data_IF_998592611288
#
_entry.id   IF_998592611288
#
_cell.length_a   1.000
_cell.length_b   1.000
_cell.length_c   1.000
_cell.angle_alpha   90.00
_cell.angle_beta   90.00
_cell.angle_gamma   90.00
#
_symmetry.space_group_name_H-M   'P 1'
#
loop_
_entity.id
_entity.type
_entity.pdbx_description
1 polymer ?
#
# COMPACT_ATOMS: atom_id res chain seq x y z
N UNK A 1 -31.97 8.99 10.29
CA UNK A 1 -30.81 10.13 11.35
C UNK A 1 -31.35 11.18 11.50
N UNK A 2 -31.83 11.56 12.58
CA UNK A 2 -32.37 12.70 13.38
C UNK A 2 -31.01 14.07 13.34
N UNK A 3 -31.24 14.74 12.40
CA UNK A 3 -30.14 15.86 12.19
C UNK A 3 -30.68 16.98 13.37
N UNK A 4 -29.33 17.55 14.05
CA UNK A 4 -29.83 19.02 14.76
C UNK A 4 -30.54 19.73 13.68
N UNK A 5 -31.08 20.45 14.33
CA UNK A 5 -31.92 21.60 13.92
C UNK A 5 -30.75 22.75 13.15
N UNK A 6 -29.09 23.16 13.39
CA UNK A 6 -28.68 23.58 12.76
C UNK A 6 -28.05 22.46 11.38
N UNK A 7 -28.11 21.25 11.71
CA UNK A 7 -27.53 20.47 10.49
C UNK A 7 -28.82 20.72 8.99
N UNK A 8 -29.96 20.52 9.89
CA UNK A 8 -31.45 20.87 8.13
C UNK A 8 -31.15 22.31 7.76
N UNK A 9 -30.64 23.25 8.54
CA UNK A 9 -30.57 24.69 8.39
C UNK A 9 -29.58 24.70 6.65
N UNK A 10 -28.67 24.05 7.81
CA UNK A 10 -27.07 23.83 6.50
C UNK A 10 -27.52 23.04 5.48
N UNK A 11 -28.26 21.87 5.19
CA UNK A 11 -28.31 20.94 4.37
C UNK A 11 -29.10 22.13 3.18
N UNK A 12 -29.81 23.02 3.81
CA UNK A 12 -30.94 23.59 2.67
C UNK A 12 -29.77 24.78 2.07
N UNK A 13 -29.21 25.59 2.72
CA UNK A 13 -28.07 25.95 2.11
C UNK A 13 -27.01 25.69 1.16
N UNK A 14 -26.31 24.15 1.19
CA UNK A 14 -25.91 23.78 0.49
C UNK A 14 -26.26 23.16 -0.68
N UNK A 15 -27.71 22.72 -0.70
CA UNK A 15 -28.42 22.73 -1.72
C UNK A 15 -28.52 23.82 -2.92
N UNK A 16 -28.49 24.71 -2.63
CA UNK A 16 -28.16 26.11 -2.87
C UNK A 16 -26.74 26.38 -3.71
N UNK A 17 -26.02 26.11 -2.92
CA UNK A 17 -24.81 26.69 -3.27
C UNK A 17 -24.68 25.26 -4.19
N UNK A 18 -24.64 24.03 -3.64
CA UNK A 18 -24.30 23.02 -5.00
C UNK A 18 -24.83 23.32 -6.48
N UNK A 19 -26.71 23.25 -6.28
CA UNK A 19 -26.74 24.09 -7.60
C UNK A 19 -26.40 24.86 -8.51
N UNK A 20 -25.32 25.97 -7.60
CA UNK A 20 -24.10 26.75 -8.31
C UNK A 20 -23.02 26.30 -8.77
N UNK A 21 -22.40 25.01 -8.03
CA UNK A 21 -21.16 24.86 -8.11
C UNK A 21 -21.27 23.40 -9.31
N UNK A 22 -22.51 22.93 -9.22
CA UNK A 22 -22.13 21.54 -10.19
C UNK A 22 -22.99 21.87 -11.03
N UNK A 23 -22.24 21.83 -12.36
CA UNK A 23 -22.81 22.42 -14.11
C UNK A 23 -23.08 20.84 -14.14
N UNK A 24 -23.33 19.95 -14.14
CA UNK A 24 -23.85 18.67 -14.82
C UNK A 24 -25.08 18.56 -13.67
N UNK A 25 -26.35 18.16 -14.54
CA UNK A 25 -27.64 18.13 -13.20
C UNK A 25 -27.76 16.63 -13.12
N UNK A 26 -26.97 15.50 -13.76
CA UNK A 26 -26.87 14.23 -13.81
C UNK A 26 -25.83 14.02 -11.93
N UNK A 27 -25.21 14.37 -12.52
CA UNK A 27 -23.89 14.82 -11.26
C UNK A 27 -24.69 15.31 -9.52
N UNK A 28 -25.23 16.40 -9.73
CA UNK A 28 -25.80 17.16 -8.80
C UNK A 28 -26.63 16.34 -8.50
N UNK A 29 -27.85 15.63 -9.11
CA UNK A 29 -28.87 14.77 -8.47
C UNK A 29 -27.86 13.22 -7.76
N UNK A 30 -26.68 12.61 -8.44
CA UNK A 30 -26.55 12.04 -7.54
C UNK A 30 -25.99 12.20 -6.19
N UNK A 31 -25.03 13.67 -6.02
CA UNK A 31 -24.71 13.93 -4.99
C UNK A 31 -26.03 13.94 -3.98
N UNK A 32 -26.70 14.98 -3.87
CA UNK A 32 -27.90 15.24 -3.86
C UNK A 32 -29.20 13.69 -3.31
N UNK A 33 -29.10 12.57 -4.04
CA UNK A 33 -29.73 11.50 -3.48
C UNK A 33 -29.49 11.19 -2.12
N UNK A 34 -30.25 10.21 -1.77
CA UNK A 34 -30.44 9.45 -0.21
C UNK A 34 -29.23 8.97 -0.16
N UNK A 35 -28.51 8.79 0.84
CA UNK A 35 -27.06 8.36 1.29
C UNK A 35 -25.74 8.82 -0.07
N UNK A 36 -26.14 9.63 -0.70
CA UNK A 36 -25.75 10.37 -1.61
C UNK A 36 -24.38 11.35 -0.87
N UNK A 37 -23.06 11.89 -1.59
CA UNK A 37 -21.66 12.79 -0.91
C UNK A 37 -22.28 13.32 0.13
N UNK A 38 -23.73 14.65 -0.43
CA UNK A 38 -24.05 15.45 0.04
C UNK A 38 -24.31 14.89 1.97
N UNK A 39 -25.20 14.28 2.13
CA UNK A 39 -25.60 12.90 3.44
C UNK A 39 -24.00 12.87 3.84
N UNK A 40 -23.52 11.98 3.28
CA UNK A 40 -22.25 11.42 4.08
C UNK A 40 -21.61 12.36 4.58
N UNK A 41 -21.32 13.38 3.75
CA UNK A 41 -20.14 14.34 4.12
C UNK A 41 -21.33 15.51 5.36
N UNK A 42 -22.57 15.59 5.35
CA UNK A 42 -23.09 16.03 6.36
C UNK A 42 -22.96 15.83 7.83
N UNK A 43 -23.15 14.13 7.53
CA UNK A 43 -23.34 13.06 8.66
C UNK A 43 -21.56 12.93 9.37
N UNK A 44 -20.84 13.07 8.79
CA UNK A 44 -19.37 13.30 8.89
C UNK A 44 -18.64 14.39 9.45
N UNK A 45 -19.48 15.52 9.40
CA UNK A 45 -18.93 16.78 10.04
C UNK A 45 -19.85 17.17 11.26
N UNK A 46 -18.60 18.45 12.31
CA UNK A 46 -18.92 18.53 13.66
C UNK A 46 -20.49 19.98 13.08
N UNK A 47 -21.07 20.67 13.99
CA UNK A 47 -21.58 21.13 13.57
C UNK A 47 -20.73 22.99 13.49
N UNK A 48 -20.15 22.82 14.81
CA UNK A 48 -19.27 23.82 14.33
C UNK A 48 -17.99 23.81 12.92
N UNK A 49 -17.91 23.24 12.77
CA UNK A 49 -16.74 23.31 11.43
C UNK A 49 -18.07 23.58 10.29
N UNK A 50 -19.18 22.95 10.03
CA UNK A 50 -20.32 23.66 9.18
C UNK A 50 -20.44 24.93 9.11
N UNK A 51 -20.51 25.34 10.14
CA UNK A 51 -20.69 26.37 10.42
C UNK A 51 -19.74 27.62 10.00
N UNK A 52 -18.58 27.48 10.17
CA UNK A 52 -17.39 28.39 10.39
C UNK A 52 -17.33 28.50 8.72
N UNK A 53 -17.37 27.68 7.72
CA UNK A 53 -17.48 27.59 6.76
C UNK A 53 -18.18 28.33 5.95
N UNK A 54 -18.30 28.77 4.66
CA UNK A 54 -19.17 29.39 3.26
C UNK A 54 -20.15 27.95 3.10
N UNK A 55 -21.17 28.18 2.77
CA UNK A 55 -21.80 27.22 2.05
C UNK A 55 -21.28 26.84 0.73
N UNK A 56 -20.67 28.36 -0.20
CA UNK A 56 -20.02 27.99 -1.64
C UNK A 56 -18.74 26.79 -1.26
N UNK A 57 -17.76 27.49 -0.76
CA UNK A 57 -16.95 26.33 -0.48
C UNK A 57 -17.28 25.01 0.22
N UNK A 58 -17.99 24.97 1.31
CA UNK A 58 -18.46 23.30 1.47
C UNK A 58 -19.31 22.90 0.09
N UNK A 59 -19.47 23.63 -0.49
CA UNK A 59 -20.14 22.82 -1.68
C UNK A 59 -19.20 22.05 -2.89
N UNK A 60 -18.25 23.20 -2.89
CA UNK A 60 -17.02 22.95 -3.45
C UNK A 60 -16.34 21.67 -2.99
N UNK A 61 -15.62 21.64 -1.91
CA UNK A 61 -15.16 20.58 -1.09
C UNK A 61 -16.33 19.31 -1.08
N UNK A 62 -17.71 18.86 -1.48
CA UNK A 62 -18.49 18.01 -1.54
C UNK A 62 -18.39 17.51 -3.13
N UNK A 63 -18.03 18.48 -3.88
CA UNK A 63 -18.34 18.32 -5.49
C UNK A 63 -16.89 17.78 -5.30
N UNK A 64 -15.50 18.45 -5.21
CA UNK A 64 -14.35 17.94 -5.22
C UNK A 64 -14.26 16.28 -4.55
N UNK A 65 -14.53 16.44 -3.75
CA UNK A 65 -14.92 14.37 -3.16
C UNK A 65 -15.65 14.02 -4.04
N UNK A 66 -17.14 13.94 -4.74
CA UNK A 66 -17.71 13.25 -5.19
C UNK A 66 -16.77 13.20 -7.00
N UNK A 67 -16.06 14.29 -7.53
CA UNK A 67 -15.46 14.35 -8.71
C UNK A 67 -14.19 12.94 -8.73
N UNK A 68 -13.81 12.97 -7.38
CA UNK A 68 -12.34 12.27 -7.20
C UNK A 68 -12.80 10.98 -6.98
N UNK A 69 -13.81 10.39 -6.07
CA UNK A 69 -14.27 9.23 -6.16
C UNK A 69 -14.90 8.70 -7.37
N UNK A 70 -15.46 9.15 -7.65
CA UNK A 70 -16.11 8.95 -9.66
C UNK A 70 -15.09 8.88 -10.81
N UNK A 71 -14.02 9.90 -10.36
CA UNK A 71 -12.55 9.91 -11.38
C UNK A 71 -12.15 8.49 -10.95
N UNK A 72 -11.63 8.35 -9.84
CA UNK A 72 -11.20 7.06 -9.21
C UNK A 72 -11.50 5.79 -9.58
N UNK A 73 -13.33 5.77 -9.50
CA UNK A 73 -13.76 4.21 -9.69
C UNK A 73 -13.96 3.79 -11.22
N UNK A 74 -13.77 5.62 -12.46
CA UNK A 74 -13.61 5.36 -13.59
C UNK A 74 -12.29 4.65 -14.51
N UNK A 75 -11.16 5.60 -13.79
CA UNK A 75 -9.93 5.26 -14.44
C UNK A 75 -9.15 4.85 -13.96
N UNK A 76 -9.40 4.77 -12.66
CA UNK A 76 -8.25 3.67 -11.65
C UNK A 76 -7.25 4.79 -11.21
N UNK A 77 -7.13 6.10 -11.72
CA UNK A 77 -6.31 7.06 -11.21
C UNK A 77 -5.80 6.55 -9.50
N UNK A 78 -4.03 6.92 -9.54
CA UNK A 78 -3.38 6.10 -8.70
C UNK A 78 -4.05 7.73 -6.89
N UNK A 79 -3.79 8.65 -7.30
CA UNK A 79 -3.50 10.09 -6.98
C UNK A 79 -4.30 10.98 -7.64
N UNK A 80 -5.38 11.90 -6.47
CA UNK A 80 -5.86 13.16 -6.93
C UNK A 80 -5.72 13.92 -6.16
N UNK A 81 -5.52 14.83 -6.53
CA UNK A 81 -5.19 16.32 -5.34
C UNK A 81 -5.43 17.29 -6.27
N UNK A 82 -6.24 18.20 -5.29
CA UNK A 82 -6.79 19.72 -5.21
C UNK A 82 -5.31 20.82 -4.40
N UNK A 83 -5.62 22.16 -4.83
CA UNK A 83 -5.08 22.48 -3.45
C UNK A 83 -5.48 23.76 -3.69
N UNK A 84 -6.46 24.57 -3.41
CA UNK A 84 -7.38 25.94 -3.13
C UNK A 84 -7.15 26.56 -1.65
N UNK A 85 -6.93 27.80 -1.68
CA UNK A 85 -7.44 29.21 -0.53
C UNK A 85 -9.02 28.96 -0.58
N UNK A 86 -8.92 28.85 0.98
CA UNK A 86 -10.62 28.95 1.18
C UNK A 86 -10.63 30.17 2.05
N UNK A 87 -11.88 30.66 2.45
CA UNK A 87 -11.73 31.86 3.41
C UNK A 87 -12.87 30.56 4.88
N UNK A 88 -12.28 31.32 6.11
CA UNK A 88 -13.03 30.45 7.55
C UNK A 88 -13.02 31.45 8.37
N UNK A 89 -14.29 31.79 8.91
CA UNK A 89 -14.52 32.95 9.26
C UNK A 89 -13.92 34.16 8.95
N UNK A 90 -13.17 34.97 9.57
CA UNK A 90 -12.16 36.26 9.21
C UNK A 90 -10.33 35.72 8.76
N UNK A 91 -10.70 34.39 8.58
CA UNK A 91 -9.19 34.35 8.39
C UNK A 91 -9.14 33.38 6.76
N UNK A 92 -8.05 33.36 6.13
CA UNK A 92 -8.03 32.25 4.88
C UNK A 92 -6.87 30.82 5.35
N UNK A 93 -7.45 29.86 4.87
CA UNK A 93 -6.06 28.93 4.87
C UNK A 93 -6.57 28.00 3.28
N UNK A 94 -5.14 27.08 3.33
CA UNK A 94 -4.84 26.63 1.99
C UNK A 94 -5.78 25.61 2.58
N UNK A 95 -6.32 24.64 1.69
CA UNK A 95 -7.52 23.23 1.61
C UNK A 95 -6.59 22.31 0.59
N UNK A 96 -6.24 21.40 1.55
CA UNK A 96 -5.89 20.28 0.48
C UNK A 96 -6.34 19.26 0.45
N UNK A 97 -7.15 18.97 -0.54
CA UNK A 97 -8.17 17.88 -0.81
C UNK A 97 -7.40 16.72 -1.26
N UNK A 98 -6.60 14.72 -1.08
CA UNK A 98 -6.00 14.21 -1.99
C UNK A 98 -7.27 13.01 -1.64
N UNK A 99 -7.05 12.09 -2.54
CA UNK A 99 -8.11 11.12 -3.28
C UNK A 99 -7.11 9.47 -3.95
N UNK A 100 -7.19 8.39 -3.40
CA UNK A 100 -6.31 7.90 -3.82
C UNK A 100 -6.91 6.17 -3.31
N UNK A 101 -6.42 5.46 -3.82
CA UNK A 101 -6.97 3.47 -2.69
C UNK A 101 -5.72 3.63 -1.25
N UNK A 102 -6.93 2.85 -0.28
CA UNK A 102 -6.53 3.08 0.76
C UNK A 102 -5.05 2.33 0.64
N UNK A 103 -4.16 1.24 -0.11
CA UNK A 103 -3.28 1.30 -0.21
C UNK A 103 -1.91 2.05 -0.56
N UNK A 104 -2.29 3.05 -0.78
CA UNK A 104 -1.35 4.40 -1.45
C UNK A 104 -1.78 5.51 -0.95
N UNK A 105 -2.56 5.88 0.11
CA UNK A 105 -2.84 7.41 -0.11
C UNK A 105 -3.44 6.80 1.33
N UNK A 106 -2.76 7.63 2.58
CA UNK A 106 -3.26 7.95 4.01
C UNK A 106 -3.17 9.31 4.59
N UNK A 107 -3.62 9.61 5.66
CA UNK A 107 -3.27 11.37 6.10
C UNK A 107 -1.90 11.40 6.34
N UNK A 108 -1.18 10.65 7.57
CA UNK A 108 0.12 10.75 7.85
C UNK A 108 1.42 11.29 6.52
N UNK A 109 1.02 10.16 5.11
CA UNK A 109 1.58 10.15 4.15
C UNK A 109 1.44 11.40 3.42
N UNK A 110 -0.13 12.25 3.55
CA UNK A 110 0.01 13.26 2.71
C UNK A 110 0.65 14.77 3.87
N UNK A 111 0.78 14.65 5.18
CA UNK A 111 1.41 14.96 6.00
C UNK A 111 2.48 15.13 6.05
N UNK A 112 3.43 14.36 5.84
CA UNK A 112 4.43 13.99 5.40
C UNK A 112 5.03 14.27 4.41
N UNK A 113 4.56 14.62 3.10
CA UNK A 113 4.88 14.85 1.56
C UNK A 113 4.93 16.30 1.99
N UNK A 114 3.96 17.10 2.89
CA UNK A 114 3.72 18.41 3.00
C UNK A 114 4.93 18.79 3.59
N UNK A 115 5.37 18.24 5.06
CA UNK A 115 6.99 18.48 5.53
C UNK A 115 7.76 18.54 4.66
N UNK A 116 8.06 17.72 3.72
CA UNK A 116 9.21 17.82 2.82
C UNK A 116 9.12 18.69 1.46
N UNK A 117 7.75 19.27 1.52
CA UNK A 117 7.36 20.37 0.94
C UNK A 117 8.01 21.98 1.44
N UNK A 118 7.82 22.08 2.67
CA UNK A 118 7.84 23.02 4.17
C UNK A 118 8.01 22.82 4.87
N UNK A 119 8.12 23.14 6.41
CA UNK A 119 8.36 22.96 7.90
C UNK A 119 7.28 24.60 8.04
N UNK A 120 7.14 25.37 7.59
CA UNK A 120 6.55 27.08 7.66
C UNK A 120 5.04 26.98 7.81
N UNK A 121 4.29 25.75 8.07
CA UNK A 121 2.77 25.46 7.79
C UNK A 121 2.10 25.14 9.33
N UNK A 122 1.28 25.26 9.52
CA UNK A 122 0.66 25.01 11.01
C UNK A 122 -1.05 23.84 10.34
N UNK A 123 -1.00 23.01 11.07
CA UNK A 123 -2.33 22.45 10.63
C UNK A 123 -3.46 22.91 11.11
N UNK A 124 -4.22 23.26 10.98
CA UNK A 124 -5.56 23.66 11.72
C UNK A 124 -6.62 22.84 12.13
N UNK A 125 -6.58 21.49 10.15
CA UNK A 125 -7.79 20.59 10.40
C UNK A 125 -7.41 19.29 9.77
N UNK A 126 -7.67 18.14 10.10
CA UNK A 126 -7.26 17.28 9.17
C UNK A 126 -8.31 15.90 8.93
N UNK A 127 -8.69 15.39 8.51
CA UNK A 127 -9.68 14.64 8.57
C UNK A 127 -9.49 13.05 7.31
N UNK A 128 -9.54 12.41 7.31
CA UNK A 128 -9.55 10.59 6.23
C UNK A 128 -10.75 10.40 6.69
N UNK A 129 -11.61 10.01 4.87
CA UNK A 129 -12.25 9.01 4.58
C UNK A 129 -12.25 8.05 3.85
N UNK A 130 -12.80 6.90 3.99
CA UNK A 130 -12.52 5.53 3.30
C UNK A 130 -14.04 5.19 3.19
N UNK A 131 -14.12 4.73 1.22
CA UNK A 131 -15.57 4.22 1.10
C UNK A 131 -15.82 2.99 1.15
N UNK A 132 -16.57 2.09 0.76
CA UNK A 132 -16.53 0.52 1.22
C UNK A 132 -15.20 -0.16 -0.02
N UNK A 133 -15.39 0.76 -0.82
CA UNK A 133 -14.56 -0.02 -2.05
C UNK A 133 -12.66 0.38 -1.99
N UNK A 134 -12.46 1.04 -1.16
CA UNK A 134 -11.06 1.44 -0.95
C UNK A 134 -11.13 2.58 -1.31
N UNK A 135 -11.45 3.35 -1.51
CA UNK A 135 -11.18 4.59 -1.87
C UNK A 135 -11.19 5.40 -1.02
N UNK A 136 -9.83 5.90 -0.28
CA UNK A 136 -8.97 7.48 0.54
C UNK A 136 -9.12 8.27 0.42
N UNK A 137 -10.13 9.52 0.91
CA UNK A 137 -9.86 10.85 0.91
C UNK A 137 -9.03 11.23 2.42
N UNK A 138 -8.23 12.35 1.69
CA UNK A 138 -7.84 13.09 2.74
C UNK A 138 -7.79 14.62 2.66
N UNK A 139 -8.64 15.14 3.79
CA UNK A 139 -8.35 16.45 3.91
C UNK A 139 -7.51 17.21 4.65
N UNK A 140 -6.90 18.29 4.45
CA UNK A 140 -6.16 18.67 5.34
C UNK A 140 -6.37 20.34 5.09
N UNK A 141 -5.90 21.18 6.05
CA UNK A 141 -6.41 22.53 6.25
C UNK A 141 -5.55 23.30 6.75
N UNK A 142 -4.73 23.73 6.08
CA UNK A 142 -2.95 24.74 6.74
C UNK A 142 -3.38 25.94 6.61
N UNK A 143 -2.99 26.35 7.44
CA UNK A 143 -2.16 27.78 7.25
C UNK A 143 -0.66 27.84 7.36
N UNK A 144 0.23 29.35 7.12
CA UNK A 144 1.40 29.56 7.45
C UNK A 144 1.61 29.51 8.91
N UNK A 145 2.97 29.73 9.28
CA UNK A 145 3.26 29.70 10.52
C UNK A 145 3.07 30.76 11.71
N UNK A 146 2.39 31.81 10.96
CA UNK A 146 1.96 32.67 11.58
C UNK A 146 0.04 32.56 12.13
N UNK A 147 0.07 31.48 11.52
CA UNK A 147 -1.11 30.67 11.93
C UNK A 147 -2.41 31.31 11.37
N UNK A 148 -2.49 32.06 10.23
CA UNK A 148 -3.71 33.00 9.62
C UNK A 148 -3.43 33.52 8.31
N UNK A 149 -2.08 33.41 7.77
CA UNK A 149 -2.31 33.34 6.50
C UNK A 149 -1.98 31.85 5.63
N UNK A 150 -2.66 31.95 4.59
CA UNK A 150 -2.80 30.91 3.70
C UNK A 150 -0.90 30.46 3.36
N UNK A 151 -0.69 29.53 2.03
CA UNK A 151 -0.14 29.59 1.54
C UNK A 151 -0.49 30.45 0.34
N UNK A 152 1.10 31.25 -0.09
CA UNK A 152 0.74 32.33 -1.52
C UNK A 152 -0.29 31.63 -2.53
N UNK A 153 -1.02 32.50 -3.40
CA UNK A 153 -1.88 31.55 -4.32
C UNK A 153 -0.67 31.43 -5.73
N UNK A 154 0.12 32.13 -5.60
CA UNK A 154 1.19 31.40 -6.77
C UNK A 154 1.84 29.83 -6.76
N UNK A 155 1.63 30.10 -5.53
CA UNK A 155 2.40 28.29 -4.97
C UNK A 155 1.39 27.06 -4.57
N UNK A 156 0.87 27.55 -5.24
CA UNK A 156 -0.48 26.46 -5.38
C UNK A 156 -0.79 25.66 -6.29
N UNK A 157 -0.47 25.86 -7.55
CA UNK A 157 -0.04 24.97 -8.62
C UNK A 157 1.29 23.89 -8.50
N UNK A 158 2.00 24.82 -7.59
CA UNK A 158 3.65 23.96 -7.47
C UNK A 158 3.20 23.04 -6.73
N UNK A 159 3.09 22.91 -5.69
CA UNK A 159 2.24 22.72 -4.49
C UNK A 159 1.39 21.26 -4.56
N UNK A 160 0.20 21.54 -5.68
CA UNK A 160 -0.49 20.47 -6.10
C UNK A 160 -0.03 19.64 -6.94
N UNK A 161 0.99 19.87 -8.06
CA UNK A 161 1.87 19.00 -9.02
C UNK A 161 2.58 18.53 -7.89
N UNK A 162 3.28 18.52 -6.90
CA UNK A 162 4.51 18.13 -6.35
C UNK A 162 3.93 16.78 -5.34
N UNK A 163 2.90 17.41 -4.46
CA UNK A 163 1.69 16.66 -3.85
C UNK A 163 1.72 15.08 -4.96
N UNK A 164 1.08 15.82 -5.97
CA UNK A 164 0.41 14.68 -6.48
C UNK A 164 1.27 13.71 -7.09
N UNK A 165 2.94 14.34 -7.59
CA UNK A 165 3.69 13.45 -8.42
C UNK A 165 4.67 12.32 -7.21
N UNK A 166 4.80 12.74 -5.90
CA UNK A 166 5.18 12.25 -4.67
C UNK A 166 4.42 11.62 -4.17
N UNK A 167 3.02 11.69 -4.23
CA UNK A 167 2.04 10.55 -3.22
C UNK A 167 1.53 9.81 -4.25
N UNK A 168 1.56 9.74 -5.87
CA UNK A 168 2.05 8.57 -6.89
C UNK A 168 2.53 7.56 -6.95
N UNK A 169 3.87 7.92 -6.18
CA UNK A 169 5.03 7.39 -5.97
C UNK A 169 4.68 6.68 -5.25
N UNK A 170 4.90 5.45 -5.21
CA UNK A 170 5.04 3.99 -4.21
C UNK A 170 5.74 4.28 -3.56
N UNK A 171 6.24 4.30 -2.04
CA UNK A 171 7.52 3.83 -1.81
C UNK A 171 8.58 2.94 -2.84
N UNK A 172 9.65 3.00 -2.92
CA UNK A 172 10.03 1.54 -3.72
C UNK A 172 9.78 0.52 -3.10
N UNK A 173 9.14 -0.38 -3.76
CA UNK A 173 9.05 -1.91 -3.21
C UNK A 173 10.11 -2.78 -2.64
N UNK A 174 11.03 -2.14 -2.62
CA UNK A 174 12.34 -2.92 -2.48
C UNK A 174 12.03 -4.60 -1.67
N UNK A 175 11.43 -5.24 -1.96
CA UNK A 175 11.83 -6.70 -2.52
C UNK A 175 12.95 -6.53 -2.55
N UNK A 176 13.58 -7.26 -1.42
CA UNK A 176 15.07 -7.56 -1.89
C UNK A 176 14.94 -8.72 -3.21
N UNK A 177 15.40 -8.04 -3.95
CA UNK A 177 16.33 -8.80 -4.94
C UNK A 177 17.02 -10.01 -4.46
N UNK A 178 16.66 -10.74 -3.60
CA UNK A 178 17.55 -12.03 -3.13
C UNK A 178 17.74 -12.91 -4.27
N UNK A 179 19.00 -13.02 -4.40
CA UNK A 179 19.17 -14.19 -5.58
C UNK A 179 18.51 -15.04 -5.69
N UNK A 180 17.96 -15.34 -4.44
CA UNK A 180 17.13 -16.22 -4.66
C UNK A 180 15.68 -16.61 -4.41
N UNK A 181 14.60 -15.46 -4.55
CA UNK A 181 13.51 -14.94 -4.36
C UNK A 181 12.43 -15.95 -5.00
N UNK A 182 13.24 -15.28 -6.38
CA UNK A 182 12.14 -16.53 -7.51
C UNK A 182 12.09 -17.93 -7.34
N UNK A 183 13.27 -18.76 -6.68
CA UNK A 183 13.29 -20.23 -6.67
C UNK A 183 12.59 -20.08 -5.34
N UNK A 184 12.79 -19.53 -3.96
CA UNK A 184 11.72 -19.37 -3.24
C UNK A 184 10.56 -19.44 -3.32
N UNK A 185 9.74 -18.73 -4.33
CA UNK A 185 8.45 -18.75 -4.79
C UNK A 185 8.25 -19.82 -5.96
N UNK A 186 9.17 -20.41 -6.61
CA UNK A 186 9.26 -22.08 -7.03
C UNK A 186 9.38 -22.70 -6.75
N UNK A 187 9.86 -23.08 -5.17
CA UNK A 187 9.69 -24.18 -4.30
C UNK A 187 8.22 -24.38 -3.64
N UNK A 188 8.06 -23.06 -2.96
CA UNK A 188 6.98 -22.78 -2.79
C UNK A 188 5.62 -23.36 -2.59
N UNK A 189 5.34 -22.51 -3.91
CA UNK A 189 3.92 -22.21 -4.97
C UNK A 189 3.94 -23.13 -5.95
N UNK A 190 4.99 -23.38 -6.92
CA UNK A 190 5.01 -23.94 -8.00
C UNK A 190 4.66 -25.56 -7.39
N UNK A 191 4.82 -25.93 -6.08
CA UNK A 191 4.44 -27.68 -6.03
C UNK A 191 2.59 -27.99 -5.59
N UNK A 192 2.09 -26.42 -4.67
CA UNK A 192 0.70 -25.89 -4.70
C UNK A 192 0.25 -25.64 -5.51
N UNK A 193 0.77 -25.21 -6.88
CA UNK A 193 0.19 -25.08 -8.04
C UNK A 193 0.16 -26.31 -8.80
N UNK A 194 0.68 -27.10 -8.77
CA UNK A 194 0.85 -28.09 -8.91
C UNK A 194 -0.44 -29.71 -8.27
N UNK A 195 -0.44 -29.70 -7.38
CA UNK A 195 -1.24 -30.07 -6.45
C UNK A 195 -2.69 -30.07 -6.38
N UNK A 196 -2.88 -28.72 -7.02
CA UNK A 196 -4.43 -28.49 -6.95
C UNK A 196 -4.82 -28.04 -8.43
N UNK A 197 -3.59 -27.98 -9.53
CA UNK A 197 -4.10 -28.55 -10.91
C UNK A 197 -4.51 -30.15 -10.58
N UNK A 198 -3.89 -30.95 -10.29
CA UNK A 198 -3.75 -32.15 -10.28
C UNK A 198 -5.42 -32.57 -9.52
N UNK A 199 -5.44 -32.24 -8.54
CA UNK A 199 -6.60 -31.84 -7.74
C UNK A 199 -8.14 -31.57 -8.71
N UNK A 200 -8.11 -30.64 -9.21
CA UNK A 200 -8.75 -29.70 -9.46
C UNK A 200 -9.59 -29.74 -11.39
N UNK A 201 -8.36 -30.54 -11.82
CA UNK A 201 -8.22 -31.06 -12.89
C UNK A 201 -8.20 -29.34 -14.23
N UNK A 202 -7.85 -28.11 -13.14
CA UNK A 202 -8.10 -27.35 -13.67
C UNK A 202 -6.35 -26.46 -13.97
N UNK A 203 -6.30 -25.58 -14.96
CA UNK A 203 -5.14 -24.98 -15.00
C UNK A 203 -4.90 -23.72 -13.60
N UNK A 204 -3.95 -23.67 -13.42
CA UNK A 204 -3.56 -22.78 -12.13
C UNK A 204 -2.67 -21.79 -12.86
N UNK A 205 -2.89 -20.50 -12.58
CA UNK A 205 -2.15 -19.35 -12.52
C UNK A 205 -1.73 -18.22 -11.69
N UNK A 206 -0.63 -17.87 -11.76
CA UNK A 206 -0.27 -17.07 -10.75
C UNK A 206 0.51 -15.55 -11.50
N UNK A 207 0.71 -14.67 -11.02
CA UNK A 207 1.40 -13.93 -11.58
C UNK A 207 2.03 -12.83 -9.94
N UNK A 208 3.19 -12.49 -10.54
CA UNK A 208 3.99 -12.17 -9.08
C UNK A 208 4.90 -10.61 -9.53
N UNK A 209 4.14 -9.68 -9.23
CA UNK A 209 5.17 -7.81 -9.25
C UNK A 209 6.54 -8.57 -8.60
N UNK A 210 7.38 -8.19 -9.33
CA UNK A 210 9.34 -7.99 -8.84
C UNK A 210 9.72 -7.21 -8.54
N UNK A 211 9.90 -6.23 -9.78
CA UNK A 211 9.93 -4.58 -9.58
C UNK A 211 9.04 -3.70 -10.14
N UNK A 212 8.96 -2.60 -9.43
CA UNK A 212 7.62 -1.40 -9.56
C UNK A 212 8.40 -0.18 -9.71
N UNK A 213 8.27 0.28 -11.13
CA UNK A 213 9.06 1.68 -11.71
C UNK A 213 8.17 1.87 -12.45
N UNK A 214 7.96 3.71 -12.49
CA UNK A 214 7.54 4.32 -12.93
C UNK A 214 7.41 3.89 -14.65
N UNK A 215 8.68 3.50 -14.98
CA UNK A 215 8.68 3.44 -16.56
C UNK A 215 8.49 2.02 -16.81
N UNK A 216 8.52 0.82 -16.04
CA UNK A 216 8.17 -0.20 -16.00
C UNK A 216 7.59 -1.40 -14.96
N UNK A 217 6.91 -2.34 -15.15
CA UNK A 217 6.38 -3.49 -13.85
C UNK A 217 7.16 -4.81 -14.42
N UNK A 218 8.25 -5.32 -13.21
CA UNK A 218 8.74 -6.55 -13.70
C UNK A 218 7.56 -7.63 -13.06
N UNK A 219 7.74 -8.91 -13.57
CA UNK A 219 6.76 -9.72 -13.42
C UNK A 219 7.10 -11.34 -13.37
N UNK A 220 6.92 -12.13 -12.17
CA UNK A 220 7.11 -13.75 -12.46
C UNK A 220 6.27 -13.90 -13.12
N UNK A 221 5.35 -14.67 -14.09
CA UNK A 221 3.78 -15.43 -13.77
C UNK A 221 4.64 -17.03 -14.19
N UNK A 222 3.45 -17.53 -13.54
CA UNK A 222 4.06 -19.20 -13.33
C UNK A 222 2.97 -20.13 -13.41
N UNK A 223 2.60 -20.64 -14.22
CA UNK A 223 0.98 -21.61 -14.56
C UNK A 223 1.62 -23.29 -14.63
N UNK A 224 0.83 -24.02 -13.91
CA UNK A 224 0.64 -25.23 -13.87
C UNK A 224 -0.40 -25.79 -14.80
N UNK A 225 -0.32 -26.40 -15.99
CA UNK A 225 -1.47 -27.26 -16.34
C UNK A 225 -1.17 -28.08 -16.60
N UNK A 226 -2.59 -29.11 -16.07
CA UNK A 226 -2.77 -30.67 -15.95
C UNK A 226 -2.61 -30.76 -18.05
N UNK A 227 -1.80 -31.99 -18.08
CA UNK A 227 -1.47 -32.09 -19.24
C UNK A 227 -2.47 -33.08 -20.19
N UNK A 228 -2.71 -32.56 -21.11
CA UNK A 228 -3.76 -32.85 -22.16
C UNK A 228 -3.40 -33.44 -23.54
N UNK A 229 -2.26 -34.05 -23.71
CA UNK A 229 -1.86 -34.45 -24.75
C UNK A 229 -0.61 -34.37 -24.67
N UNK A 230 0.71 -34.73 -25.78
CA UNK A 230 2.19 -35.26 -26.24
C UNK A 230 2.75 -34.10 -26.37
N UNK A 231 1.75 -32.81 -27.26
CA UNK A 231 2.48 -31.54 -27.94
C UNK A 231 2.19 -30.24 -26.82
N UNK A 232 3.63 -29.94 -26.07
CA UNK A 232 3.70 -29.06 -25.41
C UNK A 232 3.25 -27.63 -25.65
N UNK A 233 2.40 -26.72 -24.78
CA UNK A 233 1.98 -25.83 -25.19
C UNK A 233 3.07 -24.63 -25.36
N UNK A 234 4.84 -24.39 -24.60
CA UNK A 234 5.54 -23.43 -24.37
C UNK A 234 5.34 -22.76 -25.57
N UNK A 235 5.55 -22.95 -26.95
CA UNK A 235 5.55 -22.01 -27.94
C UNK A 235 4.28 -21.43 -28.45
N UNK A 236 3.11 -21.42 -28.07
CA UNK A 236 1.46 -21.13 -28.17
C UNK A 236 1.71 -20.11 -27.20
N UNK A 237 1.94 -20.61 -25.79
CA UNK A 237 1.97 -19.87 -25.09
C UNK A 237 2.90 -18.26 -25.26
N UNK A 238 4.39 -18.36 -25.32
CA UNK A 238 5.49 -17.61 -25.71
C UNK A 238 4.65 -16.23 -26.82
N UNK A 239 3.95 -17.17 -28.01
CA UNK A 239 3.74 -16.21 -28.78
C UNK A 239 2.53 -15.34 -28.29
N UNK A 240 1.61 -16.54 -27.38
CA UNK A 240 0.46 -15.52 -27.50
C UNK A 240 0.66 -14.24 -26.20
N UNK A 241 1.66 -14.60 -25.37
CA UNK A 241 2.19 -13.37 -24.70
C UNK A 241 2.66 -12.58 -24.85
N UNK A 242 3.83 -12.84 -26.10
CA UNK A 242 4.76 -12.10 -26.27
C UNK A 242 4.01 -10.90 -27.32
N UNK A 243 2.70 -11.18 -28.11
CA UNK A 243 2.09 -10.41 -28.78
C UNK A 243 1.42 -9.10 -27.82
N UNK A 244 1.02 -9.54 -26.96
CA UNK A 244 0.55 -8.57 -25.87
C UNK A 244 1.18 -6.98 -26.12
N UNK A 245 0.87 -5.58 -26.78
CA UNK A 245 1.11 -5.13 -26.75
C UNK A 245 1.21 -3.97 -25.48
N UNK A 246 2.52 -3.91 -25.36
CA UNK A 246 3.21 -3.19 -23.99
C UNK A 246 3.72 -4.75 -22.80
N UNK A 247 4.13 -5.32 -23.14
CA UNK A 247 4.63 -6.42 -22.48
C UNK A 247 5.68 -6.75 -23.12
N UNK A 248 6.98 -7.59 -22.47
CA UNK A 248 8.21 -8.19 -23.24
C UNK A 248 8.47 -9.19 -22.09
N UNK A 249 8.45 -10.96 -23.35
CA UNK A 249 8.96 -11.73 -21.97
C UNK A 249 10.94 -11.49 -22.20
N UNK A 250 10.94 -11.61 -20.99
CA UNK A 250 12.47 -11.31 -20.62
C UNK A 250 13.37 -12.11 -20.32
N UNK A 251 12.50 -13.63 -19.83
CA UNK A 251 12.51 -15.08 -19.46
C UNK A 251 11.87 -16.03 -19.59
N UNK A 252 11.93 -17.45 -20.17
CA UNK A 252 11.00 -18.47 -19.68
C UNK A 252 11.61 -19.07 -19.47
N UNK A 253 11.20 -20.35 -18.85
CA UNK A 253 11.84 -21.29 -18.55
C UNK A 253 10.36 -22.86 -18.46
N UNK A 254 10.17 -23.76 -19.20
CA UNK A 254 9.21 -24.83 -19.08
C UNK A 254 9.99 -25.65 -18.18
N UNK A 255 9.27 -26.48 -17.55
CA UNK A 255 9.57 -27.17 -16.41
C UNK A 255 8.45 -28.75 -16.54
N UNK A 256 8.53 -29.49 -17.02
CA UNK A 256 7.34 -30.98 -17.42
C UNK A 256 7.76 -32.11 -16.61
N UNK A 257 6.46 -32.13 -16.25
CA UNK A 257 6.34 -33.32 -15.39
C UNK A 257 5.23 -34.22 -16.27
N UNK A 258 5.35 -35.41 -15.19
CA UNK A 258 4.51 -36.43 -15.95
C UNK A 258 3.12 -36.22 -16.28
N UNK A 259 2.51 -35.47 -15.21
CA UNK A 259 1.15 -35.43 -15.70
C UNK A 259 0.81 -33.48 -15.78
N UNK A 260 2.03 -33.00 -15.37
CA UNK A 260 1.60 -31.41 -15.27
C UNK A 260 3.05 -30.71 -16.12
N UNK A 261 2.04 -29.52 -17.14
CA UNK A 261 3.34 -28.75 -17.57
C UNK A 261 3.52 -27.57 -16.58
N UNK A 262 4.29 -27.35 -16.77
CA UNK A 262 4.72 -25.44 -15.77
C UNK A 262 5.61 -24.81 -16.42
N UNK A 263 5.42 -23.70 -16.53
CA UNK A 263 6.00 -22.53 -17.03
C UNK A 263 6.26 -21.51 -16.30
N UNK A 264 7.68 -20.93 -16.52
CA UNK A 264 7.54 -19.70 -15.29
C UNK A 264 8.16 -18.85 -16.56
N UNK A 265 7.89 -17.46 -16.90
CA UNK A 265 7.45 -16.00 -17.38
C UNK A 265 8.13 -15.26 -16.69
N UNK A 266 8.83 -14.73 -16.86
CA UNK A 266 9.85 -13.17 -16.72
C UNK A 266 8.83 -12.25 -17.85
N UNK A 267 7.97 -11.50 -17.23
CA UNK A 267 7.52 -10.36 -18.28
C UNK A 267 7.92 -9.15 -17.88
N UNK A 268 8.25 -8.47 -18.66
CA UNK A 268 7.99 -6.56 -18.52
C UNK A 268 7.24 -6.25 -18.90
N UNK A 269 6.06 -5.41 -18.06
CA UNK A 269 5.51 -4.43 -18.96
C UNK A 269 5.69 -3.10 -18.94
N UNK A 270 5.38 -2.24 -19.92
CA UNK A 270 5.89 -0.90 -20.01
C UNK A 270 4.00 -0.21 -19.41
N UNK A 271 3.76 0.47 -18.30
CA UNK A 271 2.58 0.78 -17.88
C UNK A 271 1.84 1.91 -18.55
N UNK A 272 2.93 2.96 -19.40
CA UNK A 272 2.36 3.75 -20.04
C UNK A 272 1.47 3.47 -21.68
N UNK A 273 1.62 1.55 -21.90
CA UNK A 273 0.82 1.55 -22.82
C UNK A 273 -0.60 0.59 -22.59
N UNK A 274 -0.44 0.65 -21.30
CA UNK A 274 -1.86 0.16 -20.59
C UNK A 274 -2.65 1.57 -19.86
N UNK A 275 -4.26 1.50 -19.64
CA UNK A 275 -4.72 2.22 -19.00
C UNK A 275 -4.55 2.31 -17.75
N UNK A 276 -4.41 1.38 -16.61
CA UNK A 276 -4.39 0.56 -15.65
C UNK A 276 -3.75 -0.20 -15.23
N UNK A 277 -2.81 -0.81 -14.02
CA UNK A 277 -2.22 -2.00 -13.83
C UNK A 277 -2.73 -3.14 -14.02
N UNK A 278 -3.76 -3.26 -13.58
CA UNK A 278 -4.63 -4.30 -13.71
C UNK A 278 -5.63 -4.98 -14.76
N UNK A 279 -5.48 -4.02 -15.29
CA UNK A 279 -5.01 -4.30 -17.66
C UNK A 279 -3.88 -5.18 -17.83
N UNK A 280 -3.01 -5.03 -17.31
CA UNK A 280 -1.60 -5.94 -17.22
C UNK A 280 -1.91 -7.16 -16.96
N UNK A 281 -2.53 -7.83 -15.99
CA UNK A 281 -3.09 -8.71 -15.00
C UNK A 281 -4.16 -9.42 -15.94
N UNK A 282 -4.86 -8.35 -16.51
CA UNK A 282 -6.32 -9.08 -17.46
C UNK A 282 -5.89 -9.25 -18.52
N UNK A 283 -4.75 -8.93 -19.53
CA UNK A 283 -4.56 -9.17 -21.16
C UNK A 283 -3.48 -10.40 -20.71
N UNK A 284 -2.66 -10.73 -19.58
CA UNK A 284 -1.62 -11.66 -19.61
C UNK A 284 -2.89 -12.87 -19.03
N UNK A 285 -3.50 -12.88 -18.15
CA UNK A 285 -4.52 -13.79 -17.82
C UNK A 285 -5.52 -13.98 -19.30
N UNK A 286 -6.00 -13.36 -20.30
CA UNK A 286 -7.01 -13.87 -20.94
C UNK A 286 -5.77 -14.66 -21.98
N UNK A 287 -4.42 -14.01 -22.39
CA UNK A 287 -4.12 -14.34 -23.22
C UNK A 287 -3.83 -15.99 -23.00
N UNK A 288 -3.62 -16.28 -21.48
CA UNK A 288 -4.04 -17.93 -21.24
C UNK A 288 -4.53 -18.83 -21.27
N UNK A 289 -5.98 -18.40 -20.68
CA UNK A 289 -7.21 -19.19 -21.18
C UNK A 289 -7.34 -18.91 -22.54
N UNK A 290 -7.30 -18.19 -23.19
CA UNK A 290 -7.48 -18.20 -25.15
C UNK A 290 -7.08 -19.95 -25.17
N UNK A 291 -6.12 -20.29 -24.45
CA UNK A 291 -5.21 -21.29 -25.14
C UNK A 291 -5.12 -23.08 -24.06
N UNK A 292 -5.76 -22.10 -22.89
CA UNK A 292 -5.56 -23.89 -22.09
C UNK A 292 -7.22 -24.00 -21.45
N UNK A 293 -8.12 -22.78 -21.80
CA UNK A 293 -9.73 -22.71 -21.41
C UNK A 293 -9.52 -22.12 -20.02
N UNK A 294 -10.54 -21.92 -18.46
CA UNK A 294 -10.69 -21.07 -18.03
C UNK A 294 -9.56 -21.48 -16.83
N UNK A 295 -8.55 -20.43 -16.43
CA UNK A 295 -7.43 -20.80 -15.34
C UNK A 295 -8.13 -20.08 -14.14
N UNK A 296 -7.57 -21.12 -12.89
CA UNK A 296 -7.55 -20.43 -11.54
C UNK A 296 -6.77 -19.35 -11.34
N UNK A 297 -7.30 -18.45 -10.66
CA UNK A 297 -6.25 -17.32 -10.23
C UNK A 297 -5.81 -17.64 -9.09
N UNK A 298 -4.97 -17.95 -8.82
CA UNK A 298 -4.45 -18.33 -7.09
C UNK A 298 -4.03 -17.37 -6.66
N UNK A 299 -4.06 -15.88 -6.96
CA UNK A 299 -4.08 -14.66 -6.26
C UNK A 299 -5.20 -14.24 -5.52
N UNK A 300 -6.46 -14.26 -6.13
CA UNK A 300 -8.11 -14.31 -5.70
C UNK A 300 -8.16 -14.93 -4.40
N UNK A 301 -7.65 -16.03 -4.15
CA UNK A 301 -7.81 -16.55 -2.66
C UNK A 301 -6.56 -15.74 -2.13
N UNK A 302 -5.33 -15.27 -2.22
CA UNK A 302 -4.75 -14.63 -1.72
C UNK A 302 -5.49 -13.13 -0.98
N UNK A 303 -6.10 -12.28 -1.90
CA UNK A 303 -6.59 -11.43 -1.74
C UNK A 303 -7.90 -11.20 -0.46
N UNK A 304 -8.20 -12.58 -0.85
CA UNK A 304 -9.70 -12.92 0.00
C UNK A 304 -8.80 -13.51 1.36
N UNK A 305 -7.84 -14.23 1.37
CA UNK A 305 -7.43 -14.45 2.66
C UNK A 305 -6.58 -13.71 3.65
N UNK A 306 -5.80 -12.28 3.25
CA UNK A 306 -5.10 -11.48 3.72
C UNK A 306 -6.05 -10.21 3.51
N UNK A 307 -7.26 -9.86 3.42
CA UNK A 307 -8.55 -9.11 3.97
C UNK A 307 -9.19 -9.72 5.01
N UNK A 308 -8.91 -11.06 5.03
CA UNK A 308 -9.63 -12.25 6.44
C UNK A 308 -8.82 -11.95 7.64
N UNK A 309 -7.23 -12.11 6.95
CA UNK A 309 -5.94 -12.03 8.22
C UNK A 309 -5.89 -10.33 8.76
N UNK A 310 -6.31 -9.25 8.03
CA UNK A 310 -6.10 -8.06 8.22
C UNK A 310 -7.65 -7.98 9.37
N UNK A 311 -8.56 -8.41 8.96
CA UNK A 311 -9.65 -8.04 10.24
C UNK A 311 -9.78 -9.07 11.34
N UNK A 312 -8.77 -9.79 11.27
CA UNK A 312 -8.38 -10.80 12.31
C UNK A 312 -7.28 -9.96 13.39
N UNK A 313 -6.53 -9.75 12.92
CA UNK A 313 -5.60 -8.76 13.07
C UNK A 313 -5.71 -7.44 14.04
N UNK A 314 -7.36 -6.79 13.40
CA UNK A 314 -7.48 -5.58 13.90
C UNK A 314 -8.33 -6.20 15.34
N UNK A 315 -9.24 -7.40 14.93
CA UNK A 315 -9.65 -8.01 16.13
C UNK A 315 -8.83 -8.18 17.10
N UNK A 316 -7.85 -8.84 16.86
CA UNK A 316 -6.72 -8.98 17.78
C UNK A 316 -6.04 -8.17 18.87
N UNK A 317 -5.50 -6.87 17.88
CA UNK A 317 -5.54 -5.47 18.30
C UNK A 317 -5.99 -4.65 18.60
N UNK A 318 -7.59 -4.53 18.82
CA UNK A 318 -8.79 -4.27 19.11
C UNK A 318 -8.37 -3.26 20.70
N UNK A 319 -8.04 -4.11 21.81
CA UNK A 319 -7.31 -3.65 22.49
C UNK A 319 -6.64 -3.26 23.01
N UNK A 320 -5.79 -3.30 21.85
CA UNK A 320 -4.45 -2.23 22.14
C UNK A 320 -4.41 -0.98 21.93
N UNK A 321 -3.73 -0.12 22.70
CA UNK A 321 -3.60 1.19 22.86
C UNK A 321 -2.99 1.48 21.22
N UNK A 322 -2.97 0.56 19.79
CA UNK A 322 -2.60 1.56 18.42
C UNK A 322 -3.72 1.73 17.55
N UNK A 323 -3.23 2.61 16.52
CA UNK A 323 -4.88 3.08 15.95
C UNK A 323 -4.66 2.18 14.92
N UNK A 324 -6.11 1.73 14.39
CA UNK A 324 -6.37 1.14 13.25
C UNK A 324 -5.56 1.02 12.14
N UNK A 325 -5.63 3.02 11.78
CA UNK A 325 -4.59 3.54 10.75
C UNK A 325 -3.44 2.58 10.76
N UNK A 326 -2.92 2.45 11.97
CA UNK A 326 -1.26 1.70 11.82
C UNK A 326 -1.24 0.58 11.74
N UNK A 327 -2.34 -0.04 11.87
CA UNK A 327 -2.40 -1.82 12.21
C UNK A 327 -2.78 -1.85 10.45
N UNK A 328 -3.09 -1.10 9.90
CA UNK A 328 -3.44 -1.18 7.94
C UNK A 328 -2.17 -1.07 7.16
N UNK A 329 -1.77 0.75 8.07
CA UNK A 329 -0.49 0.99 7.08
C UNK A 329 0.81 0.04 7.08
N UNK A 330 1.06 -0.70 8.62
CA UNK A 330 1.92 -1.71 8.38
C UNK A 330 1.76 -3.02 8.43
N UNK A 331 0.48 -3.30 7.98
CA UNK A 331 -0.10 -4.79 7.50
C UNK A 331 0.57 -4.69 5.90
N UNK A 332 -0.03 -3.58 5.39
CA UNK A 332 0.07 -3.25 3.68
C UNK A 332 1.40 -3.32 3.55
N UNK A 333 2.10 -2.38 4.33
CA UNK A 333 3.98 -3.13 4.26
C UNK A 333 4.38 -4.06 4.05
N UNK A 334 3.80 -5.08 4.95
CA UNK A 334 4.42 -6.44 4.71
C UNK A 334 3.77 -6.94 3.06
N UNK A 335 4.93 -7.73 3.00
CA UNK A 335 5.05 -8.55 1.59
C UNK A 335 3.61 -9.49 1.52
N UNK A 336 3.00 -9.76 -0.01
CA UNK A 336 1.61 -10.59 -0.01
C UNK A 336 2.18 -11.89 0.33
N UNK A 337 3.04 -12.64 0.75
CA UNK A 337 3.22 -13.40 1.13
C UNK A 337 3.17 -13.65 2.60
N UNK A 338 3.78 -12.56 3.77
CA UNK A 338 3.73 -12.60 4.81
C UNK A 338 2.26 -11.97 5.67
N UNK A 339 1.34 -11.42 4.77
CA UNK A 339 -0.10 -11.38 4.77
C UNK A 339 -0.79 -12.01 4.65
N UNK A 340 0.13 -13.20 4.12
CA UNK A 340 -1.24 -14.44 3.87
C UNK A 340 -0.82 -15.41 4.66
N UNK A 341 0.66 -16.07 4.20
CA UNK A 341 1.27 -17.20 5.05
C UNK A 341 1.36 -17.09 6.54
N UNK A 342 1.31 -15.99 7.17
CA UNK A 342 1.82 -15.75 9.07
C UNK A 342 0.42 -16.42 9.46
N UNK A 343 0.27 -16.59 10.69
CA UNK A 343 -1.11 -16.30 11.38
C UNK A 343 -1.07 -15.18 11.75
N UNK A 344 -2.56 -14.43 12.30
CA UNK A 344 -3.13 -13.46 12.53
C UNK A 344 -2.53 -12.86 14.06
N UNK A 345 -1.98 -13.92 14.89
CA UNK A 345 -1.50 -13.78 15.95
C UNK A 345 -0.06 -13.25 16.18
N UNK A 346 0.52 -13.98 14.65
CA UNK A 346 1.96 -13.46 14.15
C UNK A 346 2.23 -12.01 14.05
N UNK A 347 1.16 -11.96 13.32
CA UNK A 347 1.29 -10.65 12.59
C UNK A 347 1.09 -9.36 13.30
N UNK A 348 0.38 -9.70 14.31
CA UNK A 348 -0.24 -9.06 15.22
C UNK A 348 1.17 -8.87 16.01
N UNK A 349 1.69 -9.68 16.76
CA UNK A 349 3.05 -9.36 17.64
C UNK A 349 3.44 -8.96 16.59
N UNK A 350 4.10 -8.80 15.07
CA UNK A 350 4.95 -8.02 14.83
C UNK A 350 4.62 -6.67 14.63
N UNK A 351 3.45 -6.23 14.39
CA UNK A 351 2.70 -4.73 14.65
C UNK A 351 2.82 -4.16 15.94
N UNK A 352 2.62 -4.70 16.94
CA UNK A 352 3.02 -4.84 18.35
C UNK A 352 4.42 -4.17 18.71
N UNK A 353 5.54 -5.27 18.11
CA UNK A 353 6.68 -4.73 18.03
C UNK A 353 7.52 -3.89 17.49
N UNK A 354 6.80 -3.45 16.26
CA UNK A 354 6.76 -2.39 15.01
C UNK A 354 6.69 -0.98 16.08
N UNK A 355 4.98 -1.04 16.45
CA UNK A 355 4.58 0.21 17.25
C UNK A 355 5.70 0.79 18.69
N UNK A 356 5.60 -0.22 18.89
CA UNK A 356 7.11 -0.43 20.53
C UNK A 356 7.92 0.08 19.99
N UNK A 357 8.49 -0.50 18.99
CA UNK A 357 10.15 0.34 18.35
C UNK A 357 10.01 2.11 18.15
N UNK A 358 8.42 1.95 17.48
CA UNK A 358 8.33 3.72 16.75
C UNK A 358 8.19 4.38 18.03
N UNK A 359 7.28 3.90 19.26
CA UNK A 359 7.06 4.90 19.51
C UNK A 359 8.13 5.14 20.77
N UNK A 360 9.52 4.70 20.98
CA UNK A 360 10.56 4.93 21.54
C UNK A 360 11.24 5.84 20.79
N UNK A 361 11.51 5.55 19.63
CA UNK A 361 12.05 6.37 18.67
C UNK A 361 12.03 8.04 18.68
N UNK A 362 10.98 8.73 19.18
CA UNK A 362 11.28 10.06 19.66
C UNK A 362 12.11 10.51 20.76
N UNK A 363 12.51 9.41 21.60
CA UNK A 363 13.62 9.58 23.19
C UNK A 363 14.77 8.92 22.69
N UNK A 364 14.86 8.05 22.18
CA UNK A 364 15.96 7.50 21.79
C UNK A 364 16.97 7.70 20.72
N UNK A 365 15.98 7.96 19.74
CA UNK A 365 16.45 7.55 18.27
C UNK A 365 17.27 6.92 17.41
N UNK A 366 17.00 5.28 18.41
CA UNK A 366 17.39 4.27 17.93
C UNK A 366 17.10 3.27 18.79
N UNK A 367 16.31 1.92 18.26
CA UNK A 367 16.08 1.12 19.40
C UNK A 367 16.20 -0.80 18.51
N UNK A 368 16.57 -1.62 19.18
CA UNK A 368 16.04 -2.40 18.54
C UNK A 368 15.48 -3.70 19.62
N UNK A 369 14.93 -4.78 18.79
CA UNK A 369 14.43 -5.65 20.03
C UNK A 369 13.85 -6.85 19.24
N UNK A 370 13.90 -7.79 19.90
CA UNK A 370 14.20 -9.42 19.48
C UNK A 370 12.63 -9.89 20.12
N UNK A 371 11.90 -10.53 19.32
CA UNK A 371 10.53 -11.31 20.17
C UNK A 371 10.78 -13.20 19.21
N UNK A 372 10.49 -13.94 20.10
CA UNK A 372 11.06 -15.46 19.44
C UNK A 372 9.55 -16.22 19.64
N UNK A 373 9.43 -17.19 19.32
CA UNK A 373 8.80 -18.43 19.79
C UNK A 373 9.29 -19.83 19.17
N UNK A 374 8.54 -20.50 19.50
CA UNK A 374 9.20 -22.24 18.87
C UNK A 374 9.20 -22.17 17.71
N UNK A 375 8.42 -21.19 16.46
CA UNK A 375 8.28 -21.51 15.09
C UNK A 375 9.61 -20.21 14.46
N UNK A 376 9.60 -19.36 15.14
CA UNK A 376 9.98 -18.11 14.33
C UNK A 376 10.91 -17.49 14.99
N UNK A 377 11.77 -16.18 14.72
CA UNK A 377 12.32 -15.17 15.79
C UNK A 377 12.04 -13.65 14.93
N UNK A 378 11.75 -13.06 15.34
CA UNK A 378 11.54 -11.59 14.60
C UNK A 378 12.48 -10.66 15.57
N UNK A 379 13.09 -10.16 14.69
CA UNK A 379 14.11 -8.67 14.93
C UNK A 379 13.58 -7.46 14.48
N UNK A 380 13.38 -6.42 15.29
CA UNK A 380 12.71 -5.71 14.73
C UNK A 380 14.08 -4.24 15.56
N UNK A 381 14.25 -3.50 14.51
CA UNK A 381 15.32 -1.78 15.00
C UNK A 381 14.53 -0.82 13.83
N UNK A 382 14.89 0.25 14.79
CA UNK A 382 14.29 1.48 14.36
C UNK A 382 15.87 2.26 14.16
N UNK A 383 15.86 3.34 13.56
CA UNK A 383 17.02 3.82 13.19
C UNK A 383 16.11 5.86 12.41
N UNK A 384 17.29 6.61 12.43
CA UNK A 384 16.81 7.79 11.22
C UNK A 384 16.76 7.82 10.49
N UNK A 385 15.52 7.99 9.39
CA UNK A 385 15.12 7.78 7.68
C UNK A 385 16.66 8.28 7.35
N UNK A 386 16.74 7.15 6.55
CA UNK A 386 18.27 7.71 5.30
C UNK A 386 19.48 7.36 6.34
N UNK A 387 19.59 6.25 7.29
CA UNK A 387 21.05 6.08 8.32
C UNK A 387 20.84 4.89 6.88
N UNK A 388 22.72 4.56 6.82
CA UNK A 388 23.37 3.60 5.41
C UNK A 388 23.14 2.48 6.44
N UNK A 389 23.38 2.27 7.68
CA UNK A 389 23.12 0.90 8.52
C UNK A 389 22.13 0.44 7.96
N UNK A 390 20.69 1.16 7.62
CA UNK A 390 19.91 -0.08 7.40
C UNK A 390 20.16 -0.42 6.01
N UNK A 391 20.89 0.09 5.20
CA UNK A 391 21.15 -0.80 3.60
C UNK A 391 22.40 -1.85 4.13
N UNK A 392 23.28 -1.57 5.06
CA UNK A 392 24.19 -2.37 5.41
C UNK A 392 23.47 -3.80 5.98
N UNK A 393 22.79 -3.39 6.91
CA UNK A 393 22.28 -5.14 7.68
C UNK A 393 21.01 -5.94 6.33
N UNK A 394 20.37 -4.69 5.51
CA UNK A 394 19.67 -5.45 4.82
C UNK A 394 20.62 -6.25 3.30
N UNK A 395 21.44 -5.63 3.44
CA UNK A 395 22.94 -6.72 2.51
C UNK A 395 23.45 -7.64 2.84
N UNK A 396 23.68 -7.92 4.37
CA UNK A 396 23.94 -8.93 5.49
C UNK A 396 22.94 -10.00 5.68
N UNK A 397 22.02 -9.42 5.77
CA UNK A 397 20.77 -10.61 5.65
C UNK A 397 20.72 -11.21 4.21
N UNK A 398 21.12 -10.66 3.14
CA UNK A 398 21.07 -11.06 1.53
C UNK A 398 22.03 -11.99 1.95
N UNK A 399 22.65 -11.96 2.27
CA UNK A 399 24.16 -13.35 1.95
C UNK A 399 23.88 -14.35 3.14
N UNK A 400 23.25 -14.24 4.26
CA UNK A 400 22.93 -15.49 5.05
C UNK A 400 21.22 -16.50 4.13
N UNK A 401 22.01 -17.31 3.01
CA UNK A 401 21.04 -17.80 2.41
C UNK A 401 20.13 -18.71 3.21
N UNK A 402 21.08 -19.45 4.33
CA UNK A 402 20.53 -20.44 5.04
C UNK A 402 19.51 -20.02 6.56
N UNK A 403 19.12 -18.74 6.33
CA UNK A 403 17.94 -18.22 7.15
C UNK A 403 16.99 -18.36 6.04
N UNK A 404 16.92 -17.59 5.18
CA UNK A 404 15.95 -17.24 4.71
C UNK A 404 14.92 -16.31 5.10
N UNK A 405 15.26 -14.87 5.48
CA UNK A 405 14.74 -13.91 6.52
C UNK A 405 13.63 -13.57 5.06
N UNK A 406 13.34 -12.99 5.30
CA UNK A 406 11.60 -12.05 5.08
C UNK A 406 11.67 -10.33 6.12
N UNK A 407 11.30 -9.79 5.73
CA UNK A 407 11.69 -8.36 6.08
C UNK A 407 10.49 -7.11 6.25
N UNK A 408 10.07 -6.42 6.67
CA UNK A 408 9.31 -5.43 6.71
C UNK A 408 9.84 -4.44 6.59
N UNK A 409 9.83 -3.56 5.85
CA UNK A 409 10.74 -1.99 5.86
C UNK A 409 9.53 -1.01 5.80
N UNK A 410 9.43 0.09 6.95
CA UNK A 410 8.42 1.19 7.14
C UNK A 410 9.39 2.41 7.39
N UNK A 411 8.96 3.42 6.95
CA UNK A 411 9.80 4.69 7.46
C UNK A 411 8.22 5.80 7.48
N UNK A 412 8.39 5.98 8.65
CA UNK A 412 7.32 6.65 9.50
C UNK A 412 8.32 8.09 10.19
N UNK A 413 7.77 9.39 10.25
CA UNK A 413 8.12 10.35 10.80
C UNK A 413 9.30 10.46 11.30
N UNK A 414 10.46 10.64 9.98
CA UNK A 414 11.72 10.57 9.72
C UNK A 414 12.45 9.61 10.84
N UNK A 415 11.70 7.80 10.80
CA UNK A 415 12.26 7.23 11.46
C UNK A 415 12.44 6.14 10.17
N UNK A 416 13.52 5.16 10.39
CA UNK A 416 13.32 3.90 9.50
C UNK A 416 13.19 2.47 10.21
N UNK A 417 11.98 1.92 10.52
CA UNK A 417 11.75 0.65 10.95
C UNK A 417 12.03 -0.61 10.45
N UNK A 418 12.80 -1.30 10.79
CA UNK A 418 12.71 -2.33 10.09
C UNK A 418 12.68 -3.64 10.61
N UNK A 419 11.82 -4.60 10.21
CA UNK A 419 11.53 -6.16 11.57
C UNK A 419 11.94 -6.98 10.68
N UNK A 420 12.98 -7.70 10.97
CA UNK A 420 13.34 -9.29 10.33
C UNK A 420 12.20 -10.43 10.98
N UNK A 421 12.08 -11.15 10.26
CA UNK A 421 11.63 -12.25 10.35
C UNK A 421 12.05 -13.39 9.92
N UNK A 422 12.33 -14.82 10.88
CA UNK A 422 13.20 -15.87 10.70
C UNK A 422 12.41 -17.18 10.92
N UNK A 423 12.06 -17.94 10.04
CA UNK A 423 11.16 -19.30 10.16
C UNK A 423 12.11 -20.21 10.81
N UNK A 424 12.19 -20.66 11.65
CA UNK A 424 12.51 -22.00 12.63
C UNK A 424 11.76 -23.26 12.27
N UNK A 425 11.48 -23.80 11.49
CA UNK A 425 11.29 -24.70 11.02
C UNK A 425 12.05 -25.91 10.45
N UNK A 426 12.21 -27.17 10.51
CA UNK A 426 12.83 -27.72 9.63
C UNK A 426 13.90 -28.55 10.64
N UNK A 427 15.20 -29.43 9.97
CA UNK A 427 15.50 -30.24 10.64
C UNK A 427 17.40 -29.56 10.90
N UNK A 428 17.11 -28.11 10.37
CA UNK A 428 18.22 -27.02 10.96
C UNK A 428 17.86 -25.70 12.19
N UNK A 429 16.71 -26.37 12.73
CA UNK A 429 16.25 -25.37 13.43
C UNK A 429 17.12 -24.85 14.46
N UNK A 430 18.23 -25.79 15.17
CA UNK A 430 19.14 -25.15 15.84
C UNK A 430 20.24 -24.43 15.38
N UNK A 431 20.52 -24.90 14.37
CA UNK A 431 21.64 -23.78 13.79
C UNK A 431 20.80 -22.42 13.10
N UNK A 432 19.63 -22.30 12.70
CA UNK A 432 19.19 -21.02 12.43
C UNK A 432 19.16 -20.66 13.83
N UNK A 433 18.53 -20.92 14.72
CA UNK A 433 18.39 -20.08 15.74
C UNK A 433 19.98 -19.47 16.21
N UNK A 434 20.94 -20.41 16.24
CA UNK A 434 22.18 -19.75 16.81
C UNK A 434 23.06 -18.45 15.86
N UNK A 435 22.20 -18.70 14.11
CA UNK A 435 22.61 -17.33 13.22
C UNK A 435 21.66 -16.36 13.39
N UNK A 436 20.55 -16.83 14.30
CA UNK A 436 20.17 -15.61 14.01
C UNK A 436 20.11 -14.76 15.54
N UNK A 437 20.75 -15.42 16.62
CA UNK A 437 20.70 -14.66 17.54
C UNK A 437 22.33 -13.73 17.41
N UNK A 438 23.31 -14.47 16.73
CA UNK A 438 24.69 -13.70 16.18
C UNK A 438 24.19 -12.58 15.58
N UNK A 439 23.07 -12.71 14.32
CA UNK A 439 23.05 -11.60 13.65
C UNK A 439 22.02 -10.14 14.60
N UNK A 440 21.20 -11.00 15.56
CA UNK A 440 20.60 -9.74 16.43
C UNK A 440 21.41 -9.16 17.37
N UNK A 441 22.55 -9.54 18.30
CA UNK A 441 23.71 -9.16 18.75
C UNK A 441 24.53 -8.58 17.75
N UNK A 442 24.79 -8.45 16.61
CA UNK A 442 25.67 -7.82 15.41
C UNK A 442 24.62 -6.61 15.19
N UNK A 443 23.70 -6.91 14.72
CA UNK A 443 22.74 -5.68 14.80
C UNK A 443 22.64 -4.69 16.15
N UNK A 444 22.39 -5.25 16.85
CA UNK A 444 22.55 -4.41 18.11
C UNK A 444 23.76 -4.07 18.64
N UNK A 445 25.03 -4.50 18.44
CA UNK A 445 26.53 -4.21 18.71
C UNK A 445 26.39 -2.45 17.66
N UNK A 446 25.84 -2.69 16.43
CA UNK A 446 26.35 -1.69 15.34
C UNK A 446 25.16 -0.33 15.42
N UNK A 447 24.06 -0.70 15.95
CA UNK A 447 23.14 0.07 16.23
C UNK A 447 23.65 1.16 18.09
N UNK A 448 24.09 0.35 18.99
CA UNK A 448 24.54 0.69 20.03
C UNK A 448 25.73 1.57 20.18
N UNK A 449 26.60 1.43 18.95
CA UNK A 449 27.83 2.12 18.69
C UNK A 449 28.08 3.35 18.99
N UNK A 450 28.77 3.59 19.51
CA UNK A 450 28.36 5.29 20.13
C UNK A 450 29.74 6.19 19.49
N UNK A 451 30.14 5.66 18.24
CA UNK A 451 31.02 6.88 17.29
C UNK A 451 30.17 7.12 16.13
N UNK A 452 28.52 7.39 15.82
CA UNK A 452 28.46 7.97 15.36
C UNK A 452 27.90 9.26 15.12
N UNK A 453 28.96 10.16 14.48
CA UNK A 453 29.02 11.65 14.90
C UNK A 453 26.94 12.12 14.49
N UNK A 454 26.68 13.15 15.04
CA UNK A 454 25.49 14.14 14.87
C UNK A 454 25.68 14.13 13.29
N UNK A 455 25.20 13.35 12.33
CA UNK A 455 24.90 14.35 11.22
C UNK A 455 23.82 15.44 11.20
N UNK A 456 24.10 16.42 11.43
CA UNK A 456 23.04 17.32 10.39
C UNK A 456 22.06 17.97 12.09
N UNK A 457 23.03 19.27 12.37
CA UNK A 457 22.76 20.41 12.76
C UNK A 457 21.50 21.47 11.89
#
# INVERSE_FOLDING_TARGET
VEYSISKIKRLNELFDALNKVVQNQDEYKEIVAPEGELEKFLVSRTDAYLNDKTPIDLARQIYTNYKFIKELRKTGKRVLVSVTNEKTGDHEQTCITVAGFEEDITLDKVLNELRQYTLNYKVKYSKQFVTEDGITVVRVEVTMADGRTPFPKDELALLQVRLKNRLSKRPPFVTPVTPNYVELIMRLVMPRLQEEARKSKMPQFYLIPENISPDFIDFVMVLAIPKKGEKLLSDKLQNAIGNIKGITITSFRPYILKDIECYVFWLRATPGQFKEDEEIYRSVRNAVEQLVGPVRDFDEGMRTRARRNLKQVIDILKESNIDESFVRQYFYNMSDFARVAYSPEEIAQEILLAYKLLSQFPHKQKAIEKIENKNWIKIGFVLPEGSPKVEKFIGYLSQQSALNPTWTHFEDYGAALVVIHITLQGKAREEKLKIANELFEKIKQEIEDPDDPPENS
#
